data_IF_869273410547
#
_entry.id   IF_869273410547
#
_cell.length_a   1.000
_cell.length_b   1.000
_cell.length_c   1.000
_cell.angle_alpha   90.00
_cell.angle_beta   90.00
_cell.angle_gamma   90.00
#
_symmetry.space_group_name_H-M   'P 1'
#
loop_
_entity.id
_entity.type
_entity.pdbx_description
1 polymer ?
#
# COMPACT_ATOMS: atom_id res chain seq x y z
N UNK A 1 7.49 -17.52 -1.01
CA UNK A 1 9.06 -17.08 -0.91
C UNK A 1 9.28 -16.47 0.42
N UNK A 2 10.64 -17.34 0.43
CA UNK A 2 11.30 -17.18 2.11
C UNK A 2 12.00 -16.37 2.22
N UNK A 3 12.38 -15.60 3.25
CA UNK A 3 13.45 -15.02 3.73
C UNK A 3 14.44 -15.57 4.21
N UNK A 4 15.18 -14.94 3.81
CA UNK A 4 16.84 -15.33 3.99
C UNK A 4 17.33 -15.16 6.17
N UNK A 5 17.86 -15.97 6.40
CA UNK A 5 18.11 -15.57 8.06
C UNK A 5 18.53 -14.13 8.06
N UNK A 6 19.49 -13.79 7.05
CA UNK A 6 20.26 -12.38 7.17
C UNK A 6 18.97 -11.54 6.67
N UNK A 7 18.33 -11.64 5.87
CA UNK A 7 17.08 -10.89 5.34
C UNK A 7 15.63 -10.84 6.64
N UNK A 8 15.81 -11.49 7.37
CA UNK A 8 15.09 -11.71 8.53
C UNK A 8 15.91 -10.80 9.73
N UNK A 9 16.37 -10.45 10.07
CA UNK A 9 17.88 -10.10 10.78
C UNK A 9 17.38 -8.67 9.93
N UNK A 10 17.62 -8.26 9.26
CA UNK A 10 17.96 -6.54 8.42
C UNK A 10 16.53 -6.65 8.81
N UNK A 11 15.64 -7.03 8.30
CA UNK A 11 14.16 -6.33 8.62
C UNK A 11 13.72 -6.57 9.93
N UNK A 12 13.99 -7.01 10.78
CA UNK A 12 13.67 -6.62 12.58
C UNK A 12 14.57 -5.84 13.00
N UNK A 13 15.72 -5.35 12.54
CA UNK A 13 16.55 -3.78 13.15
C UNK A 13 15.87 -3.20 11.90
N UNK A 14 15.62 -2.95 10.54
CA UNK A 14 14.99 -1.42 10.06
C UNK A 14 14.04 -1.13 10.90
N UNK A 15 14.33 0.49 10.48
CA UNK A 15 13.23 1.29 11.68
C UNK A 15 12.26 1.49 10.41
N UNK A 16 12.17 1.23 9.16
CA UNK A 16 11.07 1.30 8.81
C UNK A 16 9.93 0.15 8.73
N UNK A 17 10.46 -0.80 9.23
CA UNK A 17 9.69 -2.35 9.79
C UNK A 17 8.47 -1.50 10.75
N UNK A 18 8.61 -0.96 12.26
CA UNK A 18 7.42 -0.61 12.86
C UNK A 18 6.76 0.84 12.00
N UNK A 19 7.56 1.38 10.89
CA UNK A 19 6.77 2.74 10.16
C UNK A 19 5.43 1.75 9.28
N UNK A 20 6.04 0.54 8.37
CA UNK A 20 5.07 0.02 7.67
C UNK A 20 3.91 -0.87 8.36
N UNK A 21 4.37 -1.44 9.22
CA UNK A 21 3.55 -1.77 10.22
C UNK A 21 2.17 -0.65 11.01
N UNK A 22 2.78 0.54 10.67
CA UNK A 22 1.35 0.96 10.98
C UNK A 22 0.69 2.44 10.01
N UNK A 23 1.67 2.05 8.69
CA UNK A 23 1.46 2.86 7.97
C UNK A 23 0.32 2.37 6.72
N UNK A 24 0.33 0.63 6.65
CA UNK A 24 -0.60 -0.23 6.15
C UNK A 24 -2.11 -0.30 6.75
N UNK A 25 -2.39 -0.17 7.72
CA UNK A 25 -3.64 0.38 8.23
C UNK A 25 -4.15 1.42 8.06
N UNK A 26 -3.25 2.32 8.54
CA UNK A 26 -4.09 4.07 8.38
C UNK A 26 -4.16 4.08 6.78
N UNK A 27 -3.07 3.70 5.94
CA UNK A 27 -3.49 3.41 4.31
C UNK A 27 -4.39 2.78 4.15
N UNK A 28 -5.08 1.69 4.82
CA UNK A 28 -6.25 1.04 4.65
C UNK A 28 -7.55 1.68 4.76
N UNK A 29 -7.61 2.45 6.44
CA UNK A 29 -8.75 3.32 6.59
C UNK A 29 -9.11 4.38 5.39
N UNK A 30 -7.48 5.12 4.93
CA UNK A 30 -8.15 6.08 3.98
C UNK A 30 -8.68 5.67 2.94
N UNK A 31 -8.05 4.35 2.56
CA UNK A 31 -9.09 3.68 1.50
C UNK A 31 -10.52 3.75 1.72
N UNK A 32 -10.73 2.48 2.68
CA UNK A 32 -12.24 3.04 2.85
C UNK A 32 -13.23 3.98 3.31
N UNK A 33 -12.71 4.88 3.72
CA UNK A 33 -13.10 6.48 3.78
C UNK A 33 -13.36 7.08 2.21
N UNK A 34 -12.23 6.75 1.31
CA UNK A 34 -12.48 7.31 0.07
C UNK A 34 -13.13 6.31 -0.60
N UNK A 35 -13.03 5.13 -0.52
CA UNK A 35 -14.13 4.50 -1.49
C UNK A 35 -15.27 4.66 -0.97
N UNK A 36 -16.00 5.01 0.40
CA UNK A 36 -17.42 5.45 0.94
C UNK A 36 -17.86 6.43 0.33
N UNK A 37 -17.15 7.76 0.40
CA UNK A 37 -17.25 8.69 -0.26
C UNK A 37 -17.68 9.09 -1.64
N UNK A 38 -16.52 8.25 -2.47
CA UNK A 38 -17.08 8.16 -3.50
C UNK A 38 -17.60 7.32 -4.27
N UNK A 39 -18.31 6.58 -3.58
CA UNK A 39 -19.76 5.91 -4.11
C UNK A 39 -20.79 6.51 -3.74
N UNK A 40 -21.16 6.89 -2.75
CA UNK A 40 -21.79 8.12 -2.21
C UNK A 40 -22.03 9.12 -3.10
N UNK A 41 -21.28 10.13 -3.54
CA UNK A 41 -20.97 10.76 -4.46
C UNK A 41 -21.51 10.44 -5.89
N UNK A 42 -21.50 9.07 -6.17
CA UNK A 42 -22.01 8.71 -7.81
C UNK A 42 -23.47 8.27 -7.45
N UNK A 43 -23.64 7.38 -6.22
CA UNK A 43 -25.15 7.32 -5.98
C UNK A 43 -26.05 8.50 -5.77
N UNK A 44 -25.36 9.33 -5.49
CA UNK A 44 -26.76 10.64 -4.40
C UNK A 44 -25.99 11.77 -5.23
N UNK A 45 -25.26 12.08 -6.39
CA UNK A 45 -24.65 13.59 -6.78
C UNK A 45 -24.00 14.15 -5.80
N UNK A 46 -24.27 13.98 -4.79
CA UNK A 46 -24.02 15.06 -3.76
C UNK A 46 -22.96 14.70 -3.44
N UNK A 47 -21.44 15.83 -2.14
CA UNK A 47 -20.49 15.42 -1.72
C UNK A 47 -19.42 15.14 -2.21
N UNK A 48 -19.34 15.71 -2.88
CA UNK A 48 -18.23 15.93 -4.22
C UNK A 48 -16.74 16.50 -3.42
N UNK A 49 -17.14 17.46 -2.71
CA UNK A 49 -15.79 17.79 -1.81
C UNK A 49 -14.64 16.79 -0.74
N UNK A 50 -16.11 16.21 -0.03
CA UNK A 50 -15.72 15.45 1.32
C UNK A 50 -15.32 14.71 0.77
N UNK A 51 -15.47 13.54 -0.74
CA UNK A 51 -15.07 12.54 -1.39
C UNK A 51 -13.71 13.31 -1.89
N UNK A 52 -13.34 14.15 -2.08
CA UNK A 52 -12.14 14.79 -2.86
C UNK A 52 -11.03 15.33 -1.83
N UNK A 53 -11.27 15.55 -0.47
CA UNK A 53 -10.38 15.45 0.55
C UNK A 53 -10.08 14.61 0.75
N UNK A 54 -10.86 13.11 1.47
CA UNK A 54 -10.68 12.28 1.51
C UNK A 54 -9.59 11.40 0.30
N UNK A 55 -10.19 11.33 -0.58
CA UNK A 55 -9.20 11.26 -2.32
C UNK A 55 -7.97 11.72 -2.17
N UNK A 56 -7.83 12.82 -1.74
CA UNK A 56 -6.43 13.93 -1.40
C UNK A 56 -5.55 13.29 -0.50
N UNK A 57 -6.23 13.00 0.86
CA UNK A 57 -5.12 12.12 1.87
C UNK A 57 -5.13 10.75 1.55
N UNK A 58 -5.72 10.08 0.78
CA UNK A 58 -5.29 8.77 0.41
C UNK A 58 -4.24 8.78 -0.51
N UNK A 59 -4.27 10.01 -1.69
CA UNK A 59 -2.99 10.00 -2.23
C UNK A 59 -2.05 10.57 -1.45
N UNK A 60 -1.62 11.44 -0.48
CA UNK A 60 -0.35 11.41 0.29
C UNK A 60 0.09 10.34 0.88
N UNK A 61 -1.04 9.51 1.87
CA UNK A 61 -0.34 8.35 2.58
C UNK A 61 0.08 7.42 1.23
N UNK A 62 -0.18 7.16 0.23
CA UNK A 62 -0.46 6.67 -0.86
C UNK A 62 1.29 6.70 -1.08
N UNK A 63 1.48 8.19 -1.71
CA UNK A 63 3.13 8.30 -1.70
C UNK A 63 3.91 8.25 -0.19
N UNK A 64 3.46 8.35 1.10
CA UNK A 64 3.92 8.30 2.33
C UNK A 64 4.70 6.57 1.85
N UNK A 65 3.81 5.93 2.48
CA UNK A 65 4.07 4.30 1.99
C UNK A 65 4.43 3.96 0.97
N UNK A 66 4.59 4.22 -0.03
CA UNK A 66 5.39 4.26 -1.51
C UNK A 66 7.21 4.62 -0.88
N UNK A 67 7.33 5.52 -0.44
CA UNK A 67 8.46 6.39 -0.29
C UNK A 67 9.29 5.24 0.84
N UNK A 68 8.41 5.27 1.95
CA UNK A 68 8.89 4.59 3.15
C UNK A 68 9.48 3.24 3.11
N UNK A 69 8.35 2.45 2.18
CA UNK A 69 8.08 0.86 1.41
C UNK A 69 9.61 1.41 0.88
N UNK A 70 10.27 1.58 0.30
CA UNK A 70 11.48 1.56 -0.94
C UNK A 70 12.67 1.86 0.22
N UNK A 71 12.51 2.58 1.28
CA UNK A 71 13.42 2.64 2.43
C UNK A 71 13.81 1.59 2.72
N UNK A 72 12.65 0.97 3.86
CA UNK A 72 12.02 -0.71 3.72
C UNK A 72 13.00 -1.71 3.12
N UNK A 73 12.56 -2.10 1.38
CA UNK A 73 13.24 -2.20 0.65
C UNK A 73 14.96 -2.80 0.83
N UNK A 74 15.59 -1.44 0.50
CA UNK A 74 17.00 -1.27 0.84
C UNK A 74 17.49 -1.47 1.56
N UNK A 75 16.91 -1.45 2.95
CA UNK A 75 17.14 -1.80 4.30
C UNK A 75 17.51 -3.48 4.22
N UNK A 76 16.31 -4.05 3.75
CA UNK A 76 16.42 -5.82 3.86
C UNK A 76 16.86 -5.82 2.07
N UNK A 77 16.89 -5.68 1.12
CA UNK A 77 17.26 -6.49 0.35
C UNK A 77 18.56 -5.36 -0.63
N UNK A 78 18.56 -4.06 0.17
CA UNK A 78 19.70 -3.80 -1.08
C UNK A 78 19.59 -3.10 -2.17
N UNK A 79 18.08 -3.15 -2.47
CA UNK A 79 17.36 -2.28 -3.61
C UNK A 79 16.46 -1.37 -3.19
N UNK A 80 16.19 -0.07 -3.95
CA UNK A 80 15.00 0.58 -3.64
C UNK A 80 13.71 -0.07 -3.88
N UNK A 81 13.86 0.22 -5.05
CA UNK A 81 12.65 -0.20 -5.56
C UNK A 81 13.00 -1.76 -6.63
N UNK A 82 12.04 -2.52 -6.95
CA UNK A 82 11.97 -3.62 -8.35
C UNK A 82 13.02 -4.50 -7.49
N UNK A 83 12.81 -4.60 -6.34
CA UNK A 83 13.38 -5.98 -5.87
C UNK A 83 13.04 -7.25 -6.44
N UNK A 84 13.90 -8.05 -6.78
CA UNK A 84 13.53 -9.57 -7.68
C UNK A 84 12.40 -10.00 -6.77
N UNK A 85 12.26 -10.15 -5.50
CA UNK A 85 11.57 -10.32 -4.61
C UNK A 85 9.66 -9.70 -4.83
N UNK A 86 9.84 -8.89 -4.87
CA UNK A 86 8.99 -7.58 -4.49
C UNK A 86 8.62 -7.25 -6.40
N UNK A 87 9.26 -7.93 -7.30
CA UNK A 87 8.65 -6.42 -8.81
C UNK A 87 7.54 -6.82 -8.86
N UNK A 88 6.68 -7.84 -8.56
CA UNK A 88 5.09 -7.59 -9.40
C UNK A 88 4.26 -6.51 -8.26
N UNK A 89 4.82 -7.00 -6.92
CA UNK A 89 3.63 -5.77 -6.23
C UNK A 89 4.33 -4.61 -6.65
N UNK A 90 5.36 -4.41 -6.55
CA UNK A 90 5.76 -2.77 -7.08
C UNK A 90 5.43 -2.12 -8.00
N UNK A 91 5.41 -3.13 -9.16
CA UNK A 91 4.95 -2.66 -10.28
C UNK A 91 3.57 -2.50 -10.78
N UNK A 92 2.78 -3.11 -9.71
CA UNK A 92 1.41 -3.15 -9.19
C UNK A 92 1.22 -1.81 -8.52
N UNK A 93 2.06 -1.26 -7.41
CA UNK A 93 2.38 -0.09 -6.74
C UNK A 93 2.10 0.89 -7.76
N UNK A 94 3.18 0.85 -8.50
CA UNK A 94 3.46 2.27 -9.53
C UNK A 94 2.65 2.55 -10.39
N UNK A 95 1.68 1.52 -10.74
CA UNK A 95 0.62 1.61 -11.72
C UNK A 95 -0.53 2.54 -10.74
N UNK A 96 -0.76 1.75 -10.09
CA UNK A 96 -1.48 2.34 -8.29
C UNK A 96 -1.43 3.61 -7.96
N UNK A 97 -0.28 4.04 -7.86
CA UNK A 97 0.08 5.13 -7.81
C UNK A 97 0.20 6.55 -8.99
N UNK A 98 0.42 5.61 -10.18
CA UNK A 98 0.41 6.59 -11.02
C UNK A 98 -1.09 7.63 -11.57
N UNK A 99 -2.40 6.05 -11.23
CA UNK A 99 -3.60 6.16 -11.12
C UNK A 99 -3.80 7.30 -9.89
N UNK A 100 -3.62 7.37 -8.74
CA UNK A 100 -3.43 8.75 -8.31
C UNK A 100 -3.21 9.78 -7.93
N UNK A 101 -2.23 10.02 -8.50
CA UNK A 101 -1.40 11.18 -9.50
C UNK A 101 -2.34 11.30 -10.52
N UNK A 102 -2.64 10.73 -11.13
CA UNK A 102 -3.27 11.13 -12.49
C UNK A 102 -5.13 11.72 -11.55
N UNK A 103 -5.56 11.37 -10.27
CA UNK A 103 -7.06 12.02 -9.96
C UNK A 103 -6.58 13.60 -9.97
N UNK A 104 -4.72 13.61 -8.79
CA UNK A 104 -4.50 14.98 -8.96
C UNK A 104 -4.93 15.95 -10.06
N UNK A 105 -3.77 15.56 -11.04
CA UNK A 105 -3.57 15.84 -11.94
C UNK A 105 -5.31 16.40 -13.17
N UNK A 106 -6.21 15.84 -12.99
CA UNK A 106 -7.32 15.60 -13.25
C UNK A 106 -8.13 16.93 -12.90
N UNK A 107 -8.28 17.05 -11.40
CA UNK A 107 -8.58 18.23 -10.57
C UNK A 107 -8.12 19.88 -10.83
N UNK A 108 -6.13 19.75 -11.13
CA UNK A 108 -6.11 20.80 -11.32
C UNK A 108 -5.72 21.50 -12.92
N UNK A 109 -6.34 20.36 -13.91
CA UNK A 109 -6.91 20.57 -15.27
C UNK A 109 -8.22 21.06 -15.29
N UNK A 110 -8.74 20.81 -14.56
CA UNK A 110 -10.08 21.77 -14.21
C UNK A 110 -11.39 20.68 -14.85
N UNK A 111 -10.80 18.98 -14.97
CA UNK A 111 -11.92 18.21 -15.21
C UNK A 111 -12.83 18.42 -14.10
N UNK A 112 -14.29 17.92 -15.22
CA UNK A 112 -15.80 17.83 -14.15
C UNK A 112 -15.38 16.92 -12.76
N UNK A 113 -15.78 17.66 -12.26
CA UNK A 113 -16.07 16.76 -10.85
C UNK A 113 -16.39 15.27 -10.97
N UNK A 114 -17.28 14.65 -12.23
CA UNK A 114 -17.90 12.99 -12.49
C UNK A 114 -16.46 12.78 -13.12
N UNK A 115 -15.57 13.24 -13.83
CA UNK A 115 -14.73 12.67 -14.08
C UNK A 115 -13.18 12.42 -13.32
N UNK A 116 -13.69 13.28 -12.53
CA UNK A 116 -12.20 13.41 -11.20
C UNK A 116 -12.35 12.17 -10.55
N UNK A 117 -13.93 12.17 -9.91
CA UNK A 117 -14.27 10.92 -8.97
C UNK A 117 -13.97 9.33 -10.02
N UNK A 118 -13.82 9.47 -11.54
CA UNK A 118 -14.02 8.33 -12.16
C UNK A 118 -12.40 8.00 -12.28
N UNK A 119 -11.77 8.86 -12.15
CA UNK A 119 -10.17 8.83 -12.57
C UNK A 119 -9.80 8.11 -10.69
N UNK A 120 -10.16 8.52 -9.70
CA UNK A 120 -9.94 8.28 -8.33
C UNK A 120 -11.03 6.74 -8.12
N UNK A 121 -12.02 6.09 -8.71
CA UNK A 121 -12.95 5.14 -8.38
C UNK A 121 -11.55 3.97 -8.83
N UNK A 122 -10.81 3.86 -10.70
CA UNK A 122 -9.96 3.39 -11.25
C UNK A 122 -8.38 3.19 -10.10
N UNK A 123 -8.52 4.58 -9.58
CA UNK A 123 -7.02 4.10 -8.77
C UNK A 123 -7.59 3.26 -7.71
N UNK A 124 -8.83 3.87 -6.95
CA UNK A 124 -9.20 3.09 -5.68
C UNK A 124 -8.93 1.37 -6.14
N UNK A 125 -9.66 1.31 -7.47
CA UNK A 125 -9.52 -0.43 -8.07
C UNK A 125 -8.77 -1.33 -7.99
N UNK A 126 -7.72 -0.47 -8.34
CA UNK A 126 -5.80 -0.68 -9.12
C UNK A 126 -5.39 -1.01 -7.29
N UNK A 127 -6.07 -0.32 -6.33
CA UNK A 127 -5.49 -0.56 -5.19
C UNK A 127 -6.41 -1.57 -3.98
N UNK A 128 -7.00 -2.07 -4.58
CA UNK A 128 -7.30 -3.45 -4.18
C UNK A 128 -6.51 -4.55 -4.44
N UNK A 129 -5.88 -4.31 -5.36
CA UNK A 129 -5.00 -5.32 -5.90
C UNK A 129 -3.95 -5.28 -5.40
N UNK A 130 -3.16 -4.19 -5.11
CA UNK A 130 -2.37 -4.22 -4.70
C UNK A 130 -2.43 -4.74 -3.15
N UNK A 131 -3.46 -4.15 -1.96
CA UNK A 131 -3.35 -4.78 -1.45
C UNK A 131 -3.48 -6.22 -1.26
N UNK A 132 -4.56 -6.77 -1.90
CA UNK A 132 -4.41 -8.24 -1.82
C UNK A 132 -3.32 -8.71 -2.07
N UNK A 133 -1.99 -8.12 -2.91
CA UNK A 133 -0.66 -8.96 -3.11
C UNK A 133 0.22 -8.32 -2.13
N UNK A 134 -0.14 -7.26 -1.05
CA UNK A 134 0.82 -7.30 0.06
C UNK A 134 0.20 -7.93 1.12
N UNK A 135 -1.50 -7.99 1.38
CA UNK A 135 -1.72 -9.05 2.08
C UNK A 135 -1.41 -10.34 2.46
N UNK A 136 -1.08 -11.26 1.18
CA UNK A 136 -0.51 -12.43 1.31
C UNK A 136 0.44 -12.30 1.64
N UNK A 137 1.18 -11.64 1.19
CA UNK A 137 2.91 -11.98 1.80
C UNK A 137 2.71 -11.65 3.33
N UNK A 138 1.94 -10.88 4.03
CA UNK A 138 2.10 -10.67 5.12
C UNK A 138 1.97 -12.23 5.78
N UNK A 139 0.96 -12.44 5.33
CA UNK A 139 0.27 -13.69 5.98
C UNK A 139 1.56 -15.18 5.81
N UNK A 140 2.40 -15.03 4.57
CA UNK A 140 3.26 -16.03 4.37
C UNK A 140 4.29 -15.33 5.24
N UNK A 141 4.97 -14.47 5.74
CA UNK A 141 5.76 -14.05 6.50
C UNK A 141 5.33 -14.61 7.98
N UNK A 142 4.10 -14.08 8.22
CA UNK A 142 3.66 -14.23 9.46
C UNK A 142 3.70 -15.83 10.12
N UNK A 143 3.07 -16.42 8.81
CA UNK A 143 3.74 -18.17 8.70
C UNK A 143 4.52 -18.64 9.14
N UNK A 144 5.98 -18.09 8.54
CA UNK A 144 7.30 -18.48 8.36
C UNK A 144 7.72 -18.52 9.71
N UNK A 145 7.40 -17.18 10.24
CA UNK A 145 8.14 -16.49 11.56
C UNK A 145 7.06 -18.20 12.66
N UNK A 146 6.16 -18.06 12.87
CA UNK A 146 5.35 -19.25 13.38
C UNK A 146 6.14 -20.54 13.54
N UNK A 147 6.26 -21.12 12.26
CA UNK A 147 7.17 -22.20 12.11
C UNK A 147 8.54 -21.72 12.65
N UNK A 148 9.57 -21.31 11.99
CA UNK A 148 10.78 -21.48 12.69
C UNK A 148 11.02 -21.57 14.25
N UNK A 149 9.90 -19.84 14.91
CA UNK A 149 9.66 -20.01 16.65
C UNK A 149 9.45 -21.67 17.29
N UNK A 150 8.79 -22.29 16.63
CA UNK A 150 8.20 -23.37 16.72
C UNK A 150 9.70 -24.97 16.70
N UNK A 151 9.94 -24.73 15.48
CA UNK A 151 11.04 -25.30 15.50
C UNK A 151 12.75 -25.13 16.33
N UNK A 152 12.75 -23.77 16.79
CA UNK A 152 13.89 -23.41 17.76
C UNK A 152 13.02 -24.17 19.55
N UNK A 153 11.52 -24.37 19.84
CA UNK A 153 11.53 -24.25 20.81
C UNK A 153 11.61 -26.47 20.74
N UNK A 154 11.38 -27.00 19.76
CA UNK A 154 11.34 -28.48 19.10
C UNK A 154 13.02 -28.87 19.90
N UNK A 155 14.12 -27.84 18.88
CA UNK A 155 15.81 -28.18 18.69
C UNK A 155 16.16 -28.06 20.28
N UNK A 156 15.74 -27.02 20.88
CA UNK A 156 16.89 -26.24 22.49
C UNK A 156 16.21 -27.47 23.68
N UNK A 157 15.22 -28.57 23.37
CA UNK A 157 15.59 -29.75 23.94
C UNK A 157 16.61 -31.00 23.84
#
# INVERSE_FOLDING_TARGET
MNYTLDQLRRRNESLWTPVQGVAAPLQFLTFVASLVLVIRYFSTGQGYEAAHIASSIKVVMMIFITVTGMAWEFDVYGHYFLAKEFFWEDLVNAISLVLHLAFIATWLMGASERTNMLVMLLALASYVVNFIQFGRRGLMAARQRKQLASRKLVSGK
#
